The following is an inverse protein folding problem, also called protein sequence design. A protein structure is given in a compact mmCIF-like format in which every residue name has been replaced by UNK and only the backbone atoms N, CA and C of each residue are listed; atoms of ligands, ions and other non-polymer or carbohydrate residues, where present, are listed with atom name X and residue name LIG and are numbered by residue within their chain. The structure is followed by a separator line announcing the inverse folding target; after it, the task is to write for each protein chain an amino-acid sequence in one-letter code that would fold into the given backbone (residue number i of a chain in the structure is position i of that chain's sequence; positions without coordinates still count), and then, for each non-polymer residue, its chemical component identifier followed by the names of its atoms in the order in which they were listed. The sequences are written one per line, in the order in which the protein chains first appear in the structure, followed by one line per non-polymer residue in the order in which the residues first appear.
data_IF_869945437846
#
_entry.id   IF_869945437846
#
_cell.length_a   1.000
_cell.length_b   1.000
_cell.length_c   1.000
_cell.angle_alpha   90.00
_cell.angle_beta   90.00
_cell.angle_gamma   90.00
#
_symmetry.space_group_name_H-M   'P 1'
#
loop_
_entity.id
_entity.type
_entity.pdbx_description
1 polymer ?
#
# COMPACT_ATOMS: atom_id res chain seq x y z
N UNK A 1 -77.34 9.00 5.23
CA UNK A 1 -76.49 9.65 5.51
C UNK A 1 -75.82 9.11 6.65
N UNK A 2 -74.23 9.29 6.82
CA UNK A 2 -73.12 8.76 7.58
C UNK A 2 -72.96 7.48 7.79
N UNK A 3 -71.77 6.90 7.77
CA UNK A 3 -70.07 7.51 7.18
C UNK A 3 -70.01 6.22 7.46
N UNK A 4 -68.65 5.92 6.86
CA UNK A 4 -67.73 4.75 6.44
C UNK A 4 -66.63 4.86 7.95
N UNK A 5 -66.21 3.73 8.11
CA UNK A 5 -65.14 3.55 9.16
C UNK A 5 -64.54 2.32 8.98
N UNK A 6 -63.47 2.38 7.89
CA UNK A 6 -62.38 1.40 7.96
C UNK A 6 -61.19 2.09 8.59
N UNK A 7 -60.98 0.95 9.55
CA UNK A 7 -59.77 1.09 10.14
C UNK A 7 -58.61 0.98 9.39
N UNK A 8 -57.31 1.67 8.90
CA UNK A 8 -56.50 1.69 7.87
C UNK A 8 -55.15 2.11 9.57
N UNK A 9 -54.99 0.99 10.09
CA UNK A 9 -53.77 1.15 10.85
C UNK A 9 -52.93 1.29 10.02
N UNK A 10 -52.11 2.22 9.47
CA UNK A 10 -50.98 3.19 9.53
C UNK A 10 -49.78 2.23 9.57
N UNK A 11 -49.22 0.93 9.32
CA UNK A 11 -47.78 0.97 9.82
C UNK A 11 -46.98 1.83 8.87
N UNK A 12 -46.45 2.44 10.36
CA UNK A 12 -45.20 3.94 9.99
C UNK A 12 -44.05 2.43 10.46
N UNK A 13 -43.72 2.04 9.11
CA UNK A 13 -42.38 1.61 8.66
C UNK A 13 -41.63 2.94 8.66
N UNK A 14 -40.79 3.36 10.34
CA UNK A 14 -40.07 4.06 9.94
C UNK A 14 -38.59 3.75 9.60
N UNK A 15 -38.53 4.43 8.23
CA UNK A 15 -37.08 4.30 7.46
C UNK A 15 -35.62 3.73 7.74
N UNK A 16 -35.16 3.68 7.25
CA UNK A 16 -33.52 2.98 7.63
C UNK A 16 -32.79 4.30 6.77
N UNK A 17 -33.32 5.51 6.94
CA UNK A 17 -32.51 6.78 6.24
C UNK A 17 -31.04 7.05 7.10
N UNK A 18 -30.67 6.74 8.31
CA UNK A 18 -29.48 6.92 9.30
C UNK A 18 -27.72 6.22 8.27
N UNK A 19 -28.64 5.04 8.28
CA UNK A 19 -27.60 4.39 7.50
C UNK A 19 -26.37 4.79 6.30
N UNK A 20 -26.86 5.52 5.56
CA UNK A 20 -26.50 5.87 4.06
C UNK A 20 -25.42 6.75 4.09
N UNK A 21 -25.53 7.77 4.95
CA UNK A 21 -24.65 8.37 4.84
C UNK A 21 -23.34 8.71 5.64
N UNK A 22 -23.51 7.38 6.62
CA UNK A 22 -21.74 7.05 7.37
C UNK A 22 -20.96 6.07 6.30
N UNK A 23 -21.83 5.25 5.25
CA UNK A 23 -21.13 4.45 4.81
C UNK A 23 -20.31 5.16 3.80
N UNK A 24 -20.61 6.17 3.19
CA UNK A 24 -19.83 6.96 2.08
C UNK A 24 -18.22 7.22 2.69
N UNK A 25 -18.34 8.20 4.22
CA UNK A 25 -16.96 8.14 5.11
C UNK A 25 -16.22 6.99 5.05
N UNK A 26 -16.19 5.92 4.78
CA UNK A 26 -15.72 4.63 4.78
C UNK A 26 -15.04 3.81 3.45
N UNK A 27 -15.52 4.38 2.69
CA UNK A 27 -14.80 4.03 0.98
C UNK A 27 -13.11 4.01 0.72
N UNK A 28 -12.59 3.26 1.12
CA UNK A 28 -11.36 3.25 1.11
C UNK A 28 -10.71 3.49 -0.13
N UNK A 29 -10.67 4.66 -0.64
CA UNK A 29 -9.74 4.90 -2.00
C UNK A 29 -8.68 6.10 -1.55
N UNK A 30 -7.67 5.34 -2.40
CA UNK A 30 -5.99 6.83 -2.34
C UNK A 30 -7.00 8.03 -2.79
N UNK A 31 -6.54 9.28 -2.10
CA UNK A 31 -6.95 10.49 -2.34
C UNK A 31 -6.39 11.18 -3.48
N UNK A 32 -6.68 11.76 -4.33
CA UNK A 32 -6.00 12.73 -5.67
C UNK A 32 -5.01 13.05 -5.58
N UNK A 33 -4.94 13.68 -4.22
CA UNK A 33 -3.11 13.81 -4.32
C UNK A 33 -2.13 13.07 -3.80
N UNK A 34 -2.37 12.11 -3.44
CA UNK A 34 -1.51 10.62 -3.31
C UNK A 34 -1.69 9.87 -4.61
N UNK A 35 -2.85 9.96 -5.39
CA UNK A 35 -2.50 9.60 -6.82
C UNK A 35 -1.20 9.48 -7.71
N UNK A 36 -0.72 10.76 -7.58
CA UNK A 36 0.36 11.33 -8.16
C UNK A 36 2.06 11.01 -7.35
N UNK A 37 1.39 10.70 -6.28
CA UNK A 37 3.00 9.88 -5.71
C UNK A 37 3.37 8.33 -6.41
N UNK A 38 4.44 8.84 -6.96
CA UNK A 38 5.38 7.45 -8.16
C UNK A 38 5.94 6.59 -7.08
N UNK A 39 5.08 5.06 -7.19
CA UNK A 39 5.69 4.11 -6.48
C UNK A 39 6.42 3.39 -7.39
N UNK A 40 7.75 3.28 -7.02
CA UNK A 40 9.20 3.11 -7.84
C UNK A 40 8.68 1.23 -8.06
N UNK A 41 9.41 1.13 -9.34
CA UNK A 41 9.40 -0.74 -9.48
C UNK A 41 9.84 -1.16 -8.90
N UNK A 42 10.72 -2.55 -7.89
CA UNK A 42 11.23 -2.93 -7.24
C UNK A 42 12.26 -3.30 -8.92
N UNK A 43 13.91 -3.59 -7.97
CA UNK A 43 14.97 -3.79 -9.01
C UNK A 43 14.60 -5.06 -9.57
N UNK A 44 15.46 -5.08 -10.26
CA UNK A 44 15.39 -6.38 -11.27
C UNK A 44 15.89 -7.77 -10.34
N UNK A 45 15.78 -8.75 -11.00
CA UNK A 45 15.70 -10.06 -10.16
C UNK A 45 17.72 -10.30 -10.37
N UNK A 46 18.25 -10.42 -9.27
CA UNK A 46 19.51 -11.25 -8.97
C UNK A 46 19.65 -12.27 -9.20
N UNK A 47 20.31 -12.18 -10.70
CA UNK A 47 20.63 -13.77 -10.90
C UNK A 47 21.13 -15.01 -10.19
N UNK A 48 20.43 -16.04 -10.39
CA UNK A 48 21.09 -17.37 -9.72
C UNK A 48 22.77 -17.47 -9.87
N UNK A 49 23.22 -17.68 -8.77
CA UNK A 49 24.47 -17.91 -8.78
C UNK A 49 25.11 -16.61 -8.95
N UNK A 50 24.93 -15.75 -8.61
CA UNK A 50 25.26 -13.97 -8.76
C UNK A 50 26.90 -14.03 -8.59
N UNK A 51 27.41 -13.09 -9.39
CA UNK A 51 28.91 -12.93 -8.82
C UNK A 51 29.10 -11.83 -8.30
N UNK A 52 30.38 -11.70 -7.67
CA UNK A 52 30.49 -10.26 -6.79
C UNK A 52 30.29 -9.47 -7.40
N UNK A 53 30.43 -8.99 -8.81
CA UNK A 53 30.17 -7.78 -9.86
C UNK A 53 28.51 -7.38 -9.96
N UNK A 54 27.57 -8.72 -10.14
CA UNK A 54 26.58 -8.57 -10.17
C UNK A 54 26.19 -7.92 -8.82
N UNK A 55 26.06 -8.29 -7.68
CA UNK A 55 25.77 -8.25 -6.16
C UNK A 55 26.13 -6.90 -6.48
N UNK A 56 27.33 -6.18 -6.45
CA UNK A 56 27.46 -4.84 -6.30
C UNK A 56 26.71 -4.35 -7.13
N UNK A 57 26.42 -4.71 -8.29
CA UNK A 57 25.30 -3.68 -9.34
C UNK A 57 24.04 -4.09 -8.37
N UNK A 58 23.27 -5.20 -7.85
CA UNK A 58 22.28 -5.18 -7.45
C UNK A 58 22.24 -4.08 -6.36
N UNK A 59 23.48 -3.95 -5.51
CA UNK A 59 23.52 -2.83 -4.09
C UNK A 59 23.50 -1.66 -4.96
N UNK A 60 23.87 -1.13 -5.99
CA UNK A 60 23.45 0.05 -6.20
C UNK A 60 22.33 0.65 -6.83
N UNK A 61 21.60 -0.38 -7.52
CA UNK A 61 19.97 -0.16 -8.08
C UNK A 61 19.14 -0.23 -6.61
N UNK A 62 19.70 -1.22 -5.20
CA UNK A 62 18.79 -1.15 -4.02
C UNK A 62 18.58 0.24 -3.93
N UNK A 63 20.23 0.39 -3.95
CA UNK A 63 20.01 1.69 -3.48
C UNK A 63 19.68 3.19 -3.98
N UNK A 64 18.99 2.76 -5.29
CA UNK A 64 18.75 3.97 -6.00
C UNK A 64 17.21 3.81 -5.84
N UNK A 65 16.81 2.12 -5.48
CA UNK A 65 14.93 2.17 -5.52
C UNK A 65 14.97 3.02 -3.73
N UNK A 66 15.54 2.47 -2.56
CA UNK A 66 15.50 3.15 -1.33
C UNK A 66 14.94 4.19 -1.88
N UNK A 67 15.88 4.95 -2.34
CA UNK A 67 15.98 6.51 -2.26
C UNK A 67 14.91 7.16 -3.21
N UNK A 68 14.54 6.25 -3.83
CA UNK A 68 13.04 6.50 -4.84
C UNK A 68 11.65 5.61 -4.16
N UNK A 69 11.85 5.35 -2.80
CA UNK A 69 10.87 4.42 -2.26
C UNK A 69 10.44 5.81 -0.22
N UNK A 70 11.52 6.28 -0.54
CA UNK A 70 11.37 7.46 0.24
C UNK A 70 10.85 8.82 -0.03
N UNK A 71 11.25 9.02 -1.58
CA UNK A 71 10.62 10.26 -2.09
C UNK A 71 8.79 9.94 -1.89
N UNK A 72 8.49 8.28 -2.52
CA UNK A 72 7.41 8.23 -2.34
C UNK A 72 6.56 8.21 -0.97
N UNK A 73 7.41 7.72 -0.26
CA UNK A 73 6.58 7.80 1.29
C UNK A 73 6.49 9.57 1.70
N UNK A 74 7.59 9.94 1.53
CA UNK A 74 7.34 11.66 1.21
C UNK A 74 5.87 12.32 0.94
N UNK A 75 6.10 11.66 -0.11
CA UNK A 75 4.58 12.16 -1.42
C UNK A 75 3.51 11.81 -0.30
N UNK A 76 3.44 10.55 0.32
CA UNK A 76 2.73 10.43 0.66
C UNK A 76 2.15 11.00 2.01
N UNK A 77 3.14 11.19 2.85
CA UNK A 77 2.94 12.31 4.00
C UNK A 77 2.68 13.55 3.67
N UNK A 78 2.81 13.88 2.77
CA UNK A 78 2.63 15.59 1.89
C UNK A 78 0.74 15.39 1.98
N UNK A 79 0.67 14.33 1.15
CA UNK A 79 -0.93 14.37 0.79
C UNK A 79 -2.03 13.81 2.22
N UNK A 80 -1.04 13.33 2.96
CA UNK A 80 -2.01 12.52 4.41
C UNK A 80 -2.25 14.05 5.11
N UNK A 81 -1.68 15.17 4.80
CA UNK A 81 -1.52 15.98 5.79
C UNK A 81 -2.91 16.88 5.27
N UNK A 82 -3.57 16.46 4.12
CA UNK A 82 -4.60 16.87 3.18
C UNK A 82 -6.00 17.17 4.64
N UNK A 83 -6.33 18.30 5.42
CA UNK A 83 -7.38 18.02 6.75
C UNK A 83 -8.86 17.39 5.96
N UNK A 84 -8.99 17.49 4.79
CA UNK A 84 -10.49 16.96 3.93
C UNK A 84 -10.03 15.72 3.68
N UNK A 85 -8.98 14.49 4.24
CA UNK A 85 -9.17 13.39 4.10
C UNK A 85 -10.04 12.83 5.06
N UNK A 86 -10.84 12.39 3.91
CA UNK A 86 -11.85 10.83 5.07
C UNK A 86 -11.09 10.14 5.88
N UNK A 87 -11.57 9.14 6.67
CA UNK A 87 -11.23 7.76 7.29
C UNK A 87 -10.58 6.88 6.51
N UNK A 88 -11.47 6.82 5.06
CA UNK A 88 -11.52 6.06 4.12
C UNK A 88 -10.22 6.36 3.48
N UNK A 89 -9.78 7.98 3.16
CA UNK A 89 -8.40 8.21 2.38
C UNK A 89 -7.19 7.87 3.49
N UNK A 90 -7.45 8.03 4.55
CA UNK A 90 -6.39 7.60 5.78
C UNK A 90 -6.09 6.13 5.83
N UNK A 91 -7.13 5.63 5.56
CA UNK A 91 -6.58 4.30 5.76
C UNK A 91 -5.88 3.32 4.37
N UNK A 92 -6.59 4.33 3.47
CA UNK A 92 -5.96 3.72 1.98
C UNK A 92 -4.67 4.30 1.52
N UNK A 93 -3.94 5.23 2.40
CA UNK A 93 -2.89 5.77 2.77
C UNK A 93 -1.75 5.32 3.38
N UNK A 94 -2.43 4.76 4.54
CA UNK A 94 -1.67 3.86 5.20
C UNK A 94 -1.51 2.46 4.51
N UNK A 95 -2.11 1.98 4.13
CA UNK A 95 -2.03 0.83 3.30
C UNK A 95 -0.91 0.95 2.15
N UNK A 96 -1.01 1.95 1.27
CA UNK A 96 0.29 2.30 0.58
C UNK A 96 1.54 2.31 0.71
N UNK A 97 1.38 2.72 2.42
CA UNK A 97 2.44 3.22 3.15
C UNK A 97 3.19 1.75 3.26
N UNK A 98 2.35 0.77 3.93
CA UNK A 98 2.97 -0.53 4.60
C UNK A 98 2.95 -1.20 3.37
N UNK A 99 2.68 -0.91 2.03
CA UNK A 99 2.94 -2.03 0.77
C UNK A 99 4.34 -1.79 0.21
N UNK A 100 4.50 -0.31 0.64
CA UNK A 100 5.98 0.24 -0.32
C UNK A 100 7.45 -0.30 0.89
N UNK A 101 6.60 -0.73 2.53
CA UNK A 101 7.71 -1.36 3.38
C UNK A 101 7.69 -2.76 2.42
N UNK A 102 6.77 -3.37 2.94
CA UNK A 102 6.52 -4.88 2.12
C UNK A 102 7.27 -4.92 1.09
N UNK A 103 7.54 -4.17 -0.15
CA UNK A 103 8.37 -4.28 -1.50
C UNK A 103 9.77 -4.33 -0.78
N UNK A 104 10.03 -3.01 0.01
CA UNK A 104 11.48 -2.69 0.35
C UNK A 104 12.55 -3.92 1.07
N UNK A 105 11.12 -4.81 1.98
CA UNK A 105 11.87 -6.10 2.65
C UNK A 105 12.12 -7.23 2.01
N UNK A 106 10.70 -7.24 0.82
CA UNK A 106 11.35 -8.24 -0.26
C UNK A 106 12.46 -8.07 -1.31
N UNK A 107 12.72 -6.92 -1.77
CA UNK A 107 14.29 -6.28 -2.11
C UNK A 107 15.13 -7.22 -1.17
N UNK A 108 15.31 -6.61 -0.33
CA UNK A 108 16.39 -6.81 1.23
C UNK A 108 16.77 -8.19 1.21
N UNK A 109 15.00 -8.70 1.11
CA UNK A 109 15.69 -10.70 1.45
C UNK A 109 16.28 -11.27 0.41
N UNK A 110 15.71 -10.98 -0.82
CA UNK A 110 16.76 -10.97 -2.17
C UNK A 110 17.79 -11.16 -1.74
N UNK A 111 18.31 -9.84 -1.90
CA UNK A 111 19.89 -9.45 -1.75
C UNK A 111 20.42 -10.48 -0.72
N UNK A 112 20.05 -10.35 0.53
CA UNK A 112 20.68 -11.32 1.22
C UNK A 112 20.68 -12.35 1.37
N UNK A 113 19.93 -13.25 0.98
CA UNK A 113 19.98 -14.44 -0.29
C UNK A 113 21.25 -14.66 -0.95
N UNK A 114 20.93 -13.82 -1.78
CA UNK A 114 21.91 -13.87 -3.10
C UNK A 114 23.31 -13.58 -2.14
N UNK A 115 23.78 -12.96 -1.45
CA UNK A 115 25.02 -12.58 -0.97
C UNK A 115 25.28 -14.11 -0.04
N UNK A 116 24.36 -14.50 0.51
CA UNK A 116 24.61 -15.68 1.27
C UNK A 116 24.87 -16.89 0.80
N UNK A 117 24.57 -17.20 -0.59
CA UNK A 117 24.55 -18.01 -1.46
C UNK A 117 25.52 -17.64 -2.74
N UNK A 118 26.04 -16.77 -2.37
CA UNK A 118 28.02 -16.67 -3.54
C UNK A 118 28.57 -16.85 -2.10
N UNK A 119 28.40 -16.60 -0.71
CA UNK A 119 29.22 -16.80 0.05
C UNK A 119 29.89 -18.46 0.19
N UNK A 120 28.41 -18.73 0.36
CA UNK A 120 28.74 -20.22 0.68
C UNK A 120 29.70 -21.04 -0.60
N UNK A 121 29.21 -20.90 -1.96
CA UNK A 121 29.86 -20.89 -3.37
C UNK A 121 31.56 -20.64 -2.93
N UNK A 122 31.97 -19.52 -2.33
CA UNK A 122 33.24 -18.79 -2.45
C UNK A 122 33.98 -19.86 -1.46
N UNK A 123 33.54 -20.14 -0.02
CA UNK A 123 33.72 -21.28 1.02
C UNK A 123 34.30 -22.49 0.06
N UNK A 124 33.12 -22.76 -0.52
CA UNK A 124 33.18 -24.48 -0.70
C UNK A 124 34.18 -24.64 -2.32
N UNK A 125 34.64 -23.38 -3.06
CA UNK A 125 35.80 -23.59 -3.47
C UNK A 125 37.06 -23.18 -3.45
N UNK A 126 36.85 -22.45 -2.07
CA UNK A 126 38.53 -22.50 -1.24
C UNK A 126 38.78 -23.39 -0.39
N UNK A 127 37.92 -24.30 0.01
CA UNK A 127 38.36 -25.43 1.51
C UNK A 127 38.95 -26.81 0.18
#
# INVERSE_FOLDING_TARGET
MKQLLVLVTAFILAAPALAQDEAEEFVVVLPDDAQKCVLPASPDAIPENATLDQLKEAKADIAQFQAQVEAFRGCLQEAEANPENTPGNKQALVQSYNYSVEMEERVATRFNEAVRDYKARKAAAEG
#
